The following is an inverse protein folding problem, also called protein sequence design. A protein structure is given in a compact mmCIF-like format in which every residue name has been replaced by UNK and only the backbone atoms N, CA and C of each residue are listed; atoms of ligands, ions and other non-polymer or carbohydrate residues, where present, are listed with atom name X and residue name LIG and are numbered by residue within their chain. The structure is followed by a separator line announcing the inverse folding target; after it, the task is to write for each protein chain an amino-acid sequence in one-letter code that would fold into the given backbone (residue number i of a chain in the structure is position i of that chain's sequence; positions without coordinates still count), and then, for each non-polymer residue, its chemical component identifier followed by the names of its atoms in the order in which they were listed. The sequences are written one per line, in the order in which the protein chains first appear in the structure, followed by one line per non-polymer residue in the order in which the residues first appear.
data_IF_617440649356
#
_entry.id   IF_617440649356
#
_cell.length_a   1.000
_cell.length_b   1.000
_cell.length_c   1.000
_cell.angle_alpha   90.00
_cell.angle_beta   90.00
_cell.angle_gamma   90.00
#
_symmetry.space_group_name_H-M   'P 1'
#
loop_
_entity.id
_entity.type
_entity.pdbx_description
1 polymer ?
#
# COMPACT_ATOMS: atom_id res chain seq x y z
N UNK A 1 -9.97 -6.51 -6.63
CA UNK A 1 -9.44 -6.58 -7.80
C UNK A 1 -8.15 -5.54 -8.01
N UNK A 2 -7.16 -5.62 -8.87
CA UNK A 2 -6.03 -4.74 -9.55
C UNK A 2 -6.48 -3.56 -10.24
N UNK A 3 -6.48 -2.33 -9.98
CA UNK A 3 -6.05 -1.48 -10.97
C UNK A 3 -4.96 -0.57 -10.90
N UNK A 4 -4.35 -0.87 -12.22
CA UNK A 4 -2.85 -0.05 -12.27
C UNK A 4 -3.34 1.73 -12.60
N UNK A 5 -2.35 2.55 -12.15
CA UNK A 5 -2.18 4.29 -12.52
C UNK A 5 -1.26 4.24 -12.93
N UNK A 6 -1.22 4.97 -14.15
CA UNK A 6 0.05 4.93 -14.85
C UNK A 6 0.84 6.11 -14.25
N UNK A 7 2.11 6.31 -14.41
CA UNK A 7 2.92 7.68 -13.86
C UNK A 7 2.24 8.75 -14.14
N UNK A 8 2.02 9.33 -15.72
CA UNK A 8 1.45 10.51 -15.72
C UNK A 8 -0.47 10.66 -15.95
N UNK A 9 -0.80 9.60 -14.90
CA UNK A 9 -2.38 10.08 -14.19
C UNK A 9 -2.31 10.95 -13.39
N UNK A 10 -3.39 11.64 -13.61
CA UNK A 10 -3.59 12.80 -12.92
C UNK A 10 -3.92 13.01 -11.43
N UNK A 11 -3.90 11.62 -10.94
CA UNK A 11 -4.43 10.71 -9.41
C UNK A 11 -3.07 10.80 -8.57
N UNK A 12 -2.06 11.26 -9.38
CA UNK A 12 -0.43 11.88 -9.28
C UNK A 12 -0.33 12.91 -9.19
N UNK A 13 0.11 13.01 -7.77
CA UNK A 13 0.59 14.92 -7.80
C UNK A 13 1.89 15.04 -7.42
N UNK A 14 2.82 15.52 -7.61
CA UNK A 14 3.74 15.68 -8.06
C UNK A 14 4.15 16.87 -7.47
N UNK A 15 5.49 16.81 -7.06
CA UNK A 15 5.92 18.39 -5.92
C UNK A 15 7.78 18.26 -5.89
N UNK A 16 8.12 19.13 -6.62
CA UNK A 16 9.89 19.09 -7.08
C UNK A 16 9.76 19.70 -8.08
N UNK A 17 11.49 19.15 -8.89
CA UNK A 17 11.55 19.11 -10.47
C UNK A 17 11.47 18.18 -10.69
N UNK A 18 10.16 17.30 -10.94
CA UNK A 18 9.81 16.48 -11.64
C UNK A 18 10.11 15.93 -13.71
N UNK A 19 10.27 15.66 -14.28
CA UNK A 19 10.65 15.35 -15.44
C UNK A 19 9.81 14.65 -16.30
N UNK A 20 9.04 14.38 -17.28
CA UNK A 20 8.33 13.81 -17.78
C UNK A 20 9.23 12.89 -19.16
N UNK A 21 9.77 11.83 -19.17
CA UNK A 21 10.33 11.13 -20.36
C UNK A 21 9.03 10.47 -20.92
N UNK A 22 9.52 10.48 -22.27
CA UNK A 22 8.31 9.63 -23.36
C UNK A 22 9.03 8.72 -24.08
N UNK A 23 8.34 7.99 -24.68
CA UNK A 23 9.26 6.74 -26.00
C UNK A 23 10.29 6.05 -25.18
N UNK A 24 10.05 5.79 -23.35
CA UNK A 24 10.81 4.93 -22.79
C UNK A 24 10.38 3.59 -23.02
N UNK A 25 11.60 2.27 -24.23
CA UNK A 25 11.10 1.23 -24.34
C UNK A 25 11.45 0.49 -23.08
N UNK A 26 10.17 -0.44 -22.69
CA UNK A 26 9.90 -1.07 -21.77
C UNK A 26 9.57 -0.02 -20.43
N UNK A 27 9.37 0.26 -20.30
CA UNK A 27 8.32 1.43 -19.67
C UNK A 27 7.15 1.43 -19.73
N UNK A 28 5.82 1.29 -18.85
CA UNK A 28 4.37 0.90 -18.86
C UNK A 28 4.17 2.05 -19.86
N UNK A 29 2.80 2.09 -20.80
CA UNK A 29 3.06 3.46 -22.13
C UNK A 29 4.06 3.79 -22.41
N UNK A 30 5.02 3.36 -22.22
CA UNK A 30 6.11 4.31 -22.98
C UNK A 30 6.36 5.87 -22.01
N UNK A 31 6.09 6.07 -20.68
CA UNK A 31 6.50 7.14 -20.09
C UNK A 31 7.02 6.80 -18.91
N UNK A 32 7.81 7.59 -18.32
CA UNK A 32 8.69 7.63 -16.92
C UNK A 32 8.44 9.11 -16.13
N UNK A 33 8.17 9.24 -15.06
CA UNK A 33 8.46 10.31 -14.18
C UNK A 33 9.64 9.79 -13.29
N UNK A 34 10.51 11.26 -13.97
CA UNK A 34 12.34 11.28 -13.21
C UNK A 34 12.40 11.96 -12.27
N UNK A 35 12.72 12.01 -11.55
CA UNK A 35 13.76 13.17 -10.45
C UNK A 35 14.98 12.80 -9.67
N UNK A 36 15.78 14.19 -9.76
CA UNK A 36 17.28 13.73 -9.70
C UNK A 36 17.26 14.85 -8.23
N UNK A 37 16.42 15.49 -7.62
CA UNK A 37 16.28 16.07 -6.76
C UNK A 37 15.97 15.70 -5.41
N UNK A 38 16.80 15.59 -4.33
CA UNK A 38 16.77 14.93 -2.67
C UNK A 38 15.12 16.11 -2.56
N UNK A 39 14.37 15.38 -2.00
CA UNK A 39 12.93 16.10 -1.19
C UNK A 39 12.04 16.08 -2.19
N UNK A 40 11.85 16.05 -3.74
CA UNK A 40 10.82 16.01 -4.43
C UNK A 40 9.99 14.83 -4.03
N UNK A 41 8.96 15.10 -4.25
CA UNK A 41 7.61 14.32 -3.47
C UNK A 41 6.54 13.76 -4.53
N UNK A 42 5.80 12.48 -4.38
CA UNK A 42 4.60 12.35 -5.10
C UNK A 42 3.78 11.59 -4.45
N UNK A 43 2.54 12.15 -4.80
CA UNK A 43 1.46 11.45 -3.85
C UNK A 43 0.32 10.96 -4.68
N UNK A 44 -0.48 10.29 -4.11
CA UNK A 44 -1.35 9.42 -4.47
C UNK A 44 -2.67 8.95 -3.49
N UNK A 45 -4.04 9.27 -3.62
CA UNK A 45 -5.02 8.72 -2.97
C UNK A 45 -5.94 7.57 -3.45
N UNK A 46 -5.84 6.49 -2.62
CA UNK A 46 -6.07 5.29 -3.46
C UNK A 46 -7.54 4.86 -2.46
N UNK A 47 -8.26 3.58 -2.88
CA UNK A 47 -8.88 3.32 -2.42
C UNK A 47 -8.63 1.52 -2.29
N UNK A 48 -8.47 1.46 -1.46
CA UNK A 48 -7.76 -0.58 -1.19
C UNK A 48 -7.48 -1.07 -0.02
N UNK A 49 -6.95 -2.25 0.19
CA UNK A 49 -5.56 -3.10 1.00
C UNK A 49 -4.38 -3.06 0.56
N UNK A 50 -4.06 -2.74 -0.45
CA UNK A 50 -2.39 -2.88 -0.68
C UNK A 50 -2.59 -1.67 -1.94
N UNK A 51 -1.07 -1.50 -2.28
CA UNK A 51 -0.40 -0.60 -3.13
C UNK A 51 1.21 -0.74 -3.04
N UNK A 52 1.38 -0.69 -4.99
CA UNK A 52 2.84 -1.65 -4.98
C UNK A 52 3.10 -0.19 -5.86
N UNK A 53 4.58 0.14 -5.94
CA UNK A 53 5.09 1.64 -6.39
C UNK A 53 5.95 0.27 -7.53
N UNK A 54 5.72 0.71 -8.36
CA UNK A 54 7.06 0.20 -9.74
C UNK A 54 7.81 1.30 -10.44
N UNK A 55 8.90 0.68 -10.76
CA UNK A 55 10.01 1.66 -11.51
C UNK A 55 10.86 1.20 -12.45
N UNK A 56 11.61 1.97 -13.19
CA UNK A 56 12.98 1.23 -13.90
C UNK A 56 14.25 1.78 -12.71
N UNK A 57 15.12 0.86 -13.03
CA UNK A 57 16.76 1.15 -12.47
C UNK A 57 17.63 0.92 -13.23
N UNK A 58 18.31 2.12 -13.78
CA UNK A 58 19.58 2.13 -14.60
C UNK A 58 20.65 1.85 -13.80
N UNK A 59 21.78 1.48 -14.61
CA UNK A 59 22.84 1.43 -14.46
C UNK A 59 23.27 2.76 -13.80
N UNK A 60 24.41 3.08 -12.38
CA UNK A 60 24.84 4.32 -11.90
C UNK A 60 25.46 4.32 -13.00
N UNK A 61 26.12 5.48 -13.84
CA UNK A 61 27.33 6.01 -14.06
C UNK A 61 28.65 6.04 -12.73
N UNK A 62 29.61 6.28 -13.05
CA UNK A 62 30.53 6.16 -12.22
C UNK A 62 30.74 7.67 -11.35
N UNK A 63 29.41 8.56 -11.68
CA UNK A 63 29.33 9.96 -11.41
C UNK A 63 28.60 10.02 -10.64
N UNK A 64 27.30 8.88 -10.00
CA UNK A 64 26.23 9.22 -9.73
C UNK A 64 25.51 8.43 -8.39
N UNK A 65 25.37 8.85 -7.38
CA UNK A 65 25.07 8.05 -6.48
C UNK A 65 23.78 7.11 -6.67
N UNK A 66 23.86 5.74 -5.79
CA UNK A 66 22.54 5.25 -6.24
C UNK A 66 21.41 5.66 -5.77
N UNK A 67 20.12 5.56 -6.41
CA UNK A 67 19.03 6.40 -6.15
C UNK A 67 18.38 5.93 -4.73
N UNK A 68 17.83 6.47 -3.74
CA UNK A 68 16.98 6.13 -2.35
C UNK A 68 16.24 7.11 -2.59
N UNK A 69 14.70 5.66 -2.07
CA UNK A 69 13.24 6.54 -1.99
C UNK A 69 12.53 5.90 -0.72
N UNK A 70 11.86 6.81 -0.40
CA UNK A 70 10.91 6.29 0.90
C UNK A 70 9.39 6.67 0.22
N UNK A 71 8.98 5.55 1.53
CA UNK A 71 7.56 5.31 1.12
C UNK A 71 6.50 5.29 2.47
N UNK A 72 5.58 6.26 2.48
CA UNK A 72 4.81 6.75 4.05
C UNK A 72 3.55 6.39 3.65
N UNK A 73 2.35 5.33 4.55
CA UNK A 73 0.90 5.44 3.91
C UNK A 73 0.30 6.37 5.06
N UNK A 74 -0.43 7.18 4.71
CA UNK A 74 -1.42 7.88 6.00
C UNK A 74 -0.77 8.60 6.91
N UNK A 75 0.45 9.28 6.70
CA UNK A 75 1.50 9.56 6.90
C UNK A 75 1.98 9.12 8.35
N UNK A 76 2.27 8.24 8.69
CA UNK A 76 2.55 7.44 9.44
C UNK A 76 4.57 7.70 9.64
N UNK A 77 4.96 8.04 11.07
CA UNK A 77 6.20 8.94 11.23
C UNK A 77 7.35 7.46 10.77
N UNK A 78 7.03 5.99 10.45
CA UNK A 78 7.44 5.14 9.77
C UNK A 78 7.90 5.12 8.19
N UNK A 79 8.60 5.36 7.77
CA UNK A 79 8.95 4.99 6.31
C UNK A 79 9.56 3.64 5.57
N UNK A 80 9.06 3.60 5.17
CA UNK A 80 9.99 2.08 4.15
C UNK A 80 10.92 2.73 3.12
N UNK A 81 12.18 2.81 3.29
CA UNK A 81 13.19 3.11 2.38
C UNK A 81 13.62 1.68 1.21
N UNK A 82 13.67 1.90 -0.20
CA UNK A 82 14.22 1.46 -1.41
C UNK A 82 15.10 1.94 -1.43
N UNK A 83 16.33 1.13 -1.98
CA UNK A 83 17.73 1.85 -2.84
C UNK A 83 17.98 0.18 -3.19
N UNK A 84 17.93 0.13 -4.86
CA UNK A 84 18.55 -0.56 -5.64
C UNK A 84 19.61 -1.22 -5.36
N UNK A 85 19.74 -2.29 -5.09
CA UNK A 85 21.82 -2.89 -6.16
C UNK A 85 21.82 -2.37 -7.25
N UNK A 86 22.88 -1.63 -7.20
CA UNK A 86 23.93 -1.53 -8.37
C UNK A 86 23.76 -2.35 -9.53
N UNK A 87 23.13 -1.99 -10.78
CA UNK A 87 22.65 -3.08 -11.48
C UNK A 87 23.57 -2.53 -12.82
N UNK A 88 24.10 -4.22 -13.67
CA UNK A 88 24.73 -3.79 -14.30
C UNK A 88 24.66 -3.49 -16.29
N UNK A 89 22.78 -3.52 -15.88
CA UNK A 89 21.83 -3.27 -17.14
C UNK A 89 21.14 -2.87 -16.52
N UNK A 90 20.05 -1.83 -16.92
CA UNK A 90 18.44 -1.37 -16.98
C UNK A 90 17.73 -2.50 -16.47
N UNK A 91 17.27 -2.06 -14.98
CA UNK A 91 15.83 -3.14 -14.98
C UNK A 91 14.30 -2.52 -14.88
N UNK A 92 13.83 -3.00 -15.83
CA UNK A 92 12.61 -2.30 -16.14
C UNK A 92 11.26 -2.74 -14.96
N UNK A 93 10.57 -2.23 -14.73
CA UNK A 93 9.08 -2.46 -13.83
C UNK A 93 9.67 -3.41 -12.04
N UNK A 94 10.70 -2.63 -11.58
CA UNK A 94 11.06 -2.81 -10.61
C UNK A 94 10.15 -2.84 -9.58
N UNK A 95 9.60 -3.46 -8.47
CA UNK A 95 8.89 -3.03 -7.23
C UNK A 95 9.88 -2.60 -6.60
N UNK A 96 9.96 -1.46 -6.28
CA UNK A 96 10.46 -0.69 -5.21
C UNK A 96 9.83 -0.84 -3.64
N UNK A 97 8.67 -0.96 -3.83
CA UNK A 97 7.63 -1.06 -2.84
C UNK A 97 6.25 -1.70 -2.23
N UNK A 98 5.63 -2.25 -1.73
CA UNK A 98 4.33 -2.97 -1.46
C UNK A 98 3.90 -3.07 -0.47
N UNK A 99 2.80 -2.28 0.08
CA UNK A 99 2.12 -1.84 1.50
C UNK A 99 1.63 -3.47 1.95
N UNK A 100 1.73 -3.74 3.09
CA UNK A 100 1.11 -4.94 3.60
C UNK A 100 -0.31 -4.43 4.88
N UNK A 101 -0.98 -5.38 4.16
CA UNK A 101 -2.21 -5.51 4.89
C UNK A 101 -3.22 -4.26 5.71
N UNK A 102 -3.04 -3.32 4.53
CA UNK A 102 -4.13 -1.99 4.93
C UNK A 102 -5.38 -2.60 5.47
N UNK A 103 -6.33 -1.84 6.06
CA UNK A 103 -7.25 -2.20 6.01
C UNK A 103 -8.42 -1.90 4.87
N UNK A 104 -9.31 -2.28 4.47
CA UNK A 104 -10.24 -1.66 3.59
C UNK A 104 -10.53 0.08 3.72
N UNK A 105 -10.29 0.94 3.00
CA UNK A 105 -10.13 2.34 2.99
C UNK A 105 -9.61 2.85 1.99
N UNK A 106 -10.17 4.01 2.47
CA UNK A 106 -9.13 5.38 1.49
C UNK A 106 -7.98 5.55 1.92
N UNK A 107 -6.57 5.29 1.25
CA UNK A 107 -5.55 5.97 2.01
C UNK A 107 -4.66 6.57 1.12
N UNK A 108 -3.43 7.40 1.94
CA UNK A 108 -2.76 7.92 0.94
C UNK A 108 -1.18 7.34 0.95
N UNK A 109 -0.55 7.43 -0.09
CA UNK A 109 0.39 7.08 -0.45
C UNK A 109 1.68 8.94 -0.62
N UNK A 110 2.50 8.62 0.18
CA UNK A 110 3.33 9.53 -0.21
C UNK A 110 4.74 9.19 -0.16
N UNK A 111 5.43 9.34 -1.75
CA UNK A 111 6.80 8.87 -2.24
C UNK A 111 7.40 10.32 -1.90
N UNK A 112 9.04 10.08 -1.25
CA UNK A 112 10.08 11.01 -1.60
C UNK A 112 11.21 10.36 -1.95
N UNK A 113 12.14 11.05 -2.95
CA UNK A 113 13.52 11.37 -3.23
C UNK A 113 14.08 11.41 -2.38
N UNK A 114 15.06 10.64 -1.95
CA UNK A 114 16.06 10.71 -0.96
C UNK A 114 17.49 11.25 -1.05
N UNK A 115 17.79 11.22 -2.58
CA UNK A 115 19.50 11.41 -3.02
C UNK A 115 19.16 12.16 -4.30
N UNK A 116 20.20 13.79 -4.18
CA UNK A 116 20.80 14.14 -5.66
C UNK A 116 21.39 13.55 -6.30
N UNK A 117 20.95 14.30 -7.61
CA UNK A 117 21.50 13.87 -8.55
C UNK A 117 21.55 12.11 -8.71
N UNK A 118 20.71 11.38 -8.07
CA UNK A 118 20.60 9.69 -9.01
C UNK A 118 18.73 9.72 -9.47
N UNK A 119 19.14 8.97 -10.27
CA UNK A 119 17.92 9.09 -11.43
C UNK A 119 17.08 8.15 -10.85
N UNK A 120 15.71 8.98 -10.04
CA UNK A 120 14.65 7.90 -9.61
C UNK A 120 13.67 8.03 -10.51
N UNK A 121 13.24 6.89 -11.23
CA UNK A 121 11.94 6.69 -12.25
C UNK A 121 10.99 5.81 -11.82
N UNK A 122 9.94 6.95 -11.94
CA UNK A 122 8.99 6.03 -11.51
C UNK A 122 7.93 5.38 -12.82
N UNK A 123 7.32 4.17 -12.84
CA UNK A 123 7.05 4.35 -13.98
C UNK A 123 5.15 3.94 -14.02
N UNK A 124 4.34 2.94 -12.97
CA UNK A 124 3.19 3.31 -12.57
C UNK A 124 3.45 2.34 -11.33
N UNK A 125 1.79 2.76 -10.64
CA UNK A 125 1.48 2.02 -9.34
C UNK A 125 0.23 1.29 -9.92
N UNK A 126 0.30 0.01 -8.45
CA UNK A 126 -0.98 -0.51 -9.16
C UNK A 126 -1.75 -0.51 -7.33
N UNK A 127 -2.78 -0.39 -7.45
CA UNK A 127 -3.61 -0.92 -6.36
C UNK A 127 -4.82 -2.13 -6.32
N UNK A 128 -4.67 -2.91 -4.80
CA UNK A 128 -5.32 -4.03 -4.46
C UNK A 128 -6.29 -2.97 -3.92
N UNK A 129 -7.83 -3.89 -4.70
CA UNK A 129 -8.71 -3.32 -3.69
C UNK A 129 -9.62 -4.33 -3.27
N UNK A 130 -9.86 -4.70 -1.80
CA UNK A 130 -10.06 -5.42 -1.40
C UNK A 130 -11.58 -6.23 -1.74
N UNK A 131 -11.82 -7.19 -2.51
CA UNK A 131 -12.63 -7.93 -2.68
C UNK A 131 -14.08 -6.99 -1.72
N UNK A 132 -14.97 -6.52 -2.60
CA UNK A 132 -16.18 -6.40 -1.89
C UNK A 132 -16.73 -7.70 -1.22
N UNK A 133 -17.35 -7.92 -0.58
CA UNK A 133 -18.00 -9.44 0.32
C UNK A 133 -19.51 -9.41 -0.10
N UNK A 134 -19.72 -9.26 -2.10
CA UNK A 134 -21.10 -9.43 -2.33
C UNK A 134 -21.46 -11.32 -2.31
N UNK A 135 -22.40 -11.44 -1.50
CA UNK A 135 -22.57 -12.53 -1.26
C UNK A 135 -23.47 -12.91 -2.68
N UNK A 136 -23.09 -13.62 -3.20
CA UNK A 136 -23.36 -14.52 -4.55
C UNK A 136 -24.87 -15.03 -4.76
N UNK A 137 -25.64 -14.64 -3.78
CA UNK A 137 -27.47 -14.60 -4.35
C UNK A 137 -27.54 -13.22 -3.85
N UNK A 138 -27.89 -12.55 -5.45
CA UNK A 138 -28.64 -11.70 -5.33
C UNK A 138 -28.21 -9.78 -6.02
N UNK A 139 -28.38 -9.32 -7.36
CA UNK A 139 -28.28 -8.28 -7.89
C UNK A 139 -28.69 -7.36 -6.74
N UNK A 140 -27.58 -7.08 -5.74
CA UNK A 140 -28.44 -6.14 -4.70
C UNK A 140 -28.48 -4.72 -5.77
N UNK A 141 -29.67 -3.85 -5.43
CA UNK A 141 -30.20 -2.66 -5.82
C UNK A 141 -28.62 -1.92 -5.09
N UNK A 142 -28.17 -0.91 -5.77
CA UNK A 142 -28.13 0.05 -5.18
C UNK A 142 -28.19 1.15 -4.25
N UNK A 143 -29.24 0.79 -4.01
CA UNK A 143 -29.64 2.16 -3.11
C UNK A 143 -29.74 1.89 -1.94
N UNK A 144 -29.29 0.53 -1.58
CA UNK A 144 -29.35 -0.17 -0.21
C UNK A 144 -27.51 -0.44 0.19
N UNK A 145 -27.52 0.77 1.52
CA UNK A 145 -26.43 0.30 2.24
C UNK A 145 -26.63 -0.03 3.46
N UNK A 146 -25.97 -1.69 3.14
CA UNK A 146 -25.45 -2.02 3.98
C UNK A 146 -24.81 -1.94 5.71
N UNK A 147 -25.16 -1.27 6.09
CA UNK A 147 -24.30 -0.76 7.55
C UNK A 147 -23.98 -2.13 8.14
N UNK A 148 -23.14 -3.02 8.01
CA UNK A 148 -21.85 -3.55 9.09
C UNK A 148 -21.75 -3.06 10.01
N UNK A 149 -22.54 -3.41 11.48
CA UNK A 149 -21.94 -3.01 13.18
C UNK A 149 -21.07 -4.07 13.25
N UNK A 150 -19.98 -3.70 13.42
CA UNK A 150 -18.96 -4.25 14.02
C UNK A 150 -18.99 -3.89 15.43
N UNK A 151 -19.64 -5.31 16.19
CA UNK A 151 -19.70 -5.25 17.65
C UNK A 151 -18.00 -6.26 18.05
N UNK A 152 -17.97 -5.42 19.47
CA UNK A 152 -16.47 -6.71 20.09
C UNK A 152 -16.91 -7.42 21.14
N UNK A 153 -17.11 -8.55 21.23
CA UNK A 153 -17.54 -9.59 22.00
C UNK A 153 -16.27 -10.09 22.56
N UNK A 154 -16.07 -9.75 24.02
CA UNK A 154 -15.68 -10.67 24.39
C UNK A 154 -16.48 -11.51 25.21
N UNK A 155 -15.71 -12.71 25.25
CA UNK A 155 -16.26 -14.11 26.20
C UNK A 155 -15.07 -14.21 26.97
N UNK A 156 -15.81 -14.55 28.26
CA UNK A 156 -14.98 -15.43 29.48
C UNK A 156 -15.07 -16.61 29.46
N UNK A 157 -14.89 -17.58 28.46
CA UNK A 157 -14.30 -18.48 28.46
C UNK A 157 -13.39 -18.98 28.09
N UNK A 158 -12.84 -19.84 28.59
CA UNK A 158 -11.16 -20.44 28.93
C UNK A 158 -10.96 -21.37 27.54
N UNK A 159 -10.18 -21.53 26.71
CA UNK A 159 -9.59 -22.10 25.41
C UNK A 159 -8.36 -23.01 26.17
N UNK A 160 -8.70 -23.82 26.68
CA UNK A 160 -7.73 -25.12 27.45
C UNK A 160 -6.89 -24.80 25.91
N UNK A 161 -5.76 -24.58 26.30
CA UNK A 161 -4.22 -25.01 25.97
C UNK A 161 -3.94 -26.40 26.29
N UNK A 162 -3.33 -27.51 25.60
CA UNK A 162 -2.53 -28.36 26.09
C UNK A 162 -1.23 -28.26 26.70
N UNK A 163 -0.78 -28.18 28.41
CA UNK A 163 -0.02 -28.58 28.54
C UNK A 163 1.75 -28.23 28.36
N UNK A 164 2.16 -27.31 28.99
CA UNK A 164 2.52 -27.24 30.77
C UNK A 164 3.49 -26.10 31.24
N UNK A 165 2.93 -25.82 32.09
CA UNK A 165 4.27 -24.46 33.13
C UNK A 165 3.32 -24.13 33.76
N UNK A 166 3.22 -24.75 35.58
CA UNK A 166 2.59 -23.92 36.35
C UNK A 166 2.92 -23.02 36.77
N UNK A 167 2.67 -21.88 36.66
CA UNK A 167 3.15 -20.33 37.70
C UNK A 167 1.70 -19.94 38.25
N UNK A 168 2.40 -20.01 39.66
CA UNK A 168 1.39 -19.24 40.70
C UNK A 168 0.18 -18.44 40.61
N UNK A 169 -0.33 -18.70 41.58
CA UNK A 169 -1.75 -17.82 41.74
C UNK A 169 -2.27 -16.56 42.17
N UNK A 170 -1.62 -15.86 41.22
CA UNK A 170 -1.67 -14.27 41.39
C UNK A 170 -2.32 -13.61 39.83
N UNK A 171 -2.22 -14.46 39.09
CA UNK A 171 -2.62 -13.18 37.74
C UNK A 171 -3.70 -13.13 36.79
N UNK A 172 -4.37 -11.65 37.01
CA UNK A 172 -5.74 -11.75 36.37
C UNK A 172 -5.51 -12.27 34.66
N UNK A 173 -6.72 -13.19 34.57
CA UNK A 173 -6.33 -13.73 33.03
C UNK A 173 -6.59 -12.25 31.83
N UNK A 174 -5.86 -12.25 31.01
CA UNK A 174 -6.34 -11.39 29.90
C UNK A 174 -8.02 -11.48 28.80
N UNK A 175 -8.88 -10.93 29.08
CA UNK A 175 -9.78 -11.09 28.36
C UNK A 175 -8.88 -11.42 26.77
N UNK A 176 -9.52 -12.53 26.21
CA UNK A 176 -9.56 -12.54 25.05
C UNK A 176 -10.51 -11.59 24.03
N UNK A 177 -10.60 -10.27 23.19
CA UNK A 177 -11.76 -10.08 22.56
C UNK A 177 -11.15 -10.61 21.42
N UNK A 178 -12.49 -10.65 20.58
CA UNK A 178 -12.34 -11.87 19.32
C UNK A 178 -13.41 -10.81 18.49
N UNK A 179 -12.86 -10.40 17.12
CA UNK A 179 -13.62 -9.47 16.16
C UNK A 179 -14.38 -11.00 15.79
N UNK A 180 -15.92 -10.41 15.84
CA UNK A 180 -17.41 -11.15 15.02
C UNK A 180 -17.90 -10.48 14.65
N UNK A 181 -18.23 -10.68 13.13
CA UNK A 181 -19.01 -9.84 12.76
C UNK A 181 -20.92 -10.91 13.21
N UNK A 182 -21.31 -9.96 13.51
CA UNK A 182 -22.61 -10.29 13.60
C UNK A 182 -23.80 -9.63 12.34
N UNK A 183 -24.49 -10.19 11.43
CA UNK A 183 -24.88 -9.46 10.27
C UNK A 183 -26.55 -9.77 10.67
N UNK A 184 -27.21 -8.57 10.80
CA UNK A 184 -28.30 -8.28 11.75
C UNK A 184 -29.04 -8.31 10.23
N UNK A 185 -30.08 -9.26 9.48
CA UNK A 185 -31.10 -8.71 8.71
C UNK A 185 -32.02 -7.99 9.13
N UNK A 186 -32.16 -6.25 9.04
CA UNK A 186 -33.16 -5.88 9.67
C UNK A 186 -34.43 -5.60 8.33
N UNK A 187 -35.36 -6.35 8.46
CA UNK A 187 -36.87 -6.25 7.43
C UNK A 187 -37.17 -5.04 8.49
N UNK A 188 -37.27 -3.66 8.10
CA UNK A 188 -37.87 -2.59 7.94
C UNK A 188 -38.93 -3.00 7.28
N UNK A 189 -40.29 -2.87 7.53
CA UNK A 189 -41.54 -3.25 7.01
C UNK A 189 -41.71 -1.01 6.75
#
# INVERSE_FOLDING_TARGET
MVKQIDNTDSRLIYSGLWESLNGQQGAYNGTLSLSTHAGDTTSVNFDGISITVTGNVIPPDDRQPTPKSSYAIDGAPSFFTFAPSSPLKSEFRKTFFTSKGLQRGTHKLLITNLVDNAPFLIDYITVTEGKGWWPWWGKGDPSKKMFGELELRCTKDSILFPNTAVLNNNVTRPSICILLSTYRTGYGG
#
